data_IF_469961416376
#
_entry.id   IF_469961416376
#
_cell.length_a   1.000
_cell.length_b   1.000
_cell.length_c   1.000
_cell.angle_alpha   90.00
_cell.angle_beta   90.00
_cell.angle_gamma   90.00
#
_symmetry.space_group_name_H-M   'P 1'
#
loop_
_entity.id
_entity.type
_entity.pdbx_description
1 polymer ?
#
# COMPACT_ATOMS: atom_id res chain seq x y z
N UNK A 1 -1.61 10.20 -2.99
CA UNK A 1 -2.27 8.70 -2.80
C UNK A 1 -3.92 9.00 -1.83
N UNK A 2 -4.88 8.10 -3.06
CA UNK A 2 -5.91 8.32 -2.65
C UNK A 2 -5.99 7.97 -1.18
N UNK A 3 -6.42 8.46 0.12
CA UNK A 3 -7.20 7.77 1.13
C UNK A 3 -7.62 6.35 1.07
N UNK A 4 -6.70 5.58 1.95
CA UNK A 4 -7.04 4.07 1.61
C UNK A 4 -8.45 3.59 2.66
N UNK A 5 -8.50 4.51 3.74
CA UNK A 5 -9.87 4.09 4.65
C UNK A 5 -10.20 5.38 5.29
N UNK A 6 -11.15 5.64 6.01
CA UNK A 6 -10.84 6.74 6.77
C UNK A 6 -10.50 6.40 8.12
N UNK A 7 -9.29 7.67 8.26
CA UNK A 7 -8.38 7.84 9.36
C UNK A 7 -9.25 8.45 10.93
N UNK A 8 -10.24 8.98 10.48
CA UNK A 8 -11.33 9.22 11.69
C UNK A 8 -12.62 8.11 12.26
N UNK A 9 -12.51 7.21 11.51
CA UNK A 9 -13.59 6.40 11.76
C UNK A 9 -13.08 5.67 13.24
N UNK A 10 -14.12 5.63 14.23
CA UNK A 10 -13.93 5.10 15.58
C UNK A 10 -13.55 3.55 15.36
N UNK A 11 -12.29 2.78 16.31
CA UNK A 11 -12.20 2.00 17.00
C UNK A 11 -13.23 0.87 16.90
N UNK A 12 -13.18 0.05 16.39
CA UNK A 12 -14.59 -1.07 16.67
C UNK A 12 -13.81 -2.26 17.10
N UNK A 13 -13.63 -3.17 17.82
CA UNK A 13 -13.44 -4.67 18.67
C UNK A 13 -13.61 -5.49 18.07
N UNK A 14 -12.50 -5.96 17.43
CA UNK A 14 -12.82 -7.21 16.43
C UNK A 14 -12.32 -8.59 17.55
N UNK A 15 -13.12 -9.57 17.48
CA UNK A 15 -12.29 -10.75 17.61
C UNK A 15 -11.63 -11.56 16.53
N UNK A 16 -10.76 -11.89 17.09
CA UNK A 16 -9.59 -12.86 16.26
C UNK A 16 -8.75 -14.11 16.73
N UNK A 17 -8.64 -14.80 16.08
CA UNK A 17 -7.73 -16.06 16.24
C UNK A 17 -6.25 -15.47 16.08
N UNK A 18 -5.17 -15.80 16.89
CA UNK A 18 -3.90 -16.05 16.79
C UNK A 18 -3.40 -17.20 17.16
N UNK A 19 -1.84 -16.98 17.28
CA UNK A 19 -1.04 -18.71 17.52
C UNK A 19 -0.76 -17.89 18.81
N UNK A 20 -1.50 -18.90 20.09
CA UNK A 20 -0.67 -18.24 21.11
C UNK A 20 0.39 -18.50 21.77
N UNK A 21 1.05 -19.08 21.48
CA UNK A 21 3.04 -18.31 21.99
C UNK A 21 3.42 -17.18 21.08
N UNK A 22 2.43 -16.76 20.22
CA UNK A 22 3.53 -15.27 19.66
C UNK A 22 2.47 -14.27 20.44
N UNK A 23 1.16 -14.54 20.99
CA UNK A 23 0.43 -13.40 21.51
C UNK A 23 1.17 -13.44 23.20
N UNK A 24 1.42 -14.72 23.76
CA UNK A 24 2.11 -15.04 25.13
C UNK A 24 3.46 -14.05 24.74
N UNK A 25 4.38 -14.08 23.85
CA UNK A 25 5.65 -13.45 23.56
C UNK A 25 5.34 -11.49 23.22
N UNK A 26 4.28 -11.57 22.65
CA UNK A 26 4.24 -10.31 22.21
C UNK A 26 3.85 -9.47 23.43
N UNK A 27 3.19 -10.45 24.26
CA UNK A 27 2.45 -9.38 26.06
C UNK A 27 3.51 -9.23 26.98
N UNK A 28 4.53 -10.38 26.83
CA UNK A 28 5.52 -10.39 27.49
C UNK A 28 6.77 -9.16 26.96
N UNK A 29 6.70 -8.92 26.09
CA UNK A 29 7.66 -7.95 25.49
C UNK A 29 7.12 -6.19 25.42
N UNK A 30 5.68 -6.12 25.91
CA UNK A 30 4.51 -5.13 26.02
C UNK A 30 4.16 -4.44 24.64
N UNK A 31 4.60 -5.53 23.85
CA UNK A 31 4.25 -4.68 22.20
C UNK A 31 2.46 -4.19 22.33
N UNK A 32 2.18 -3.06 21.82
CA UNK A 32 0.70 -2.54 21.40
C UNK A 32 -0.06 -3.70 20.43
N UNK A 33 -0.63 -4.65 20.64
CA UNK A 33 -1.17 -5.35 20.02
C UNK A 33 -1.99 -4.53 18.81
N UNK A 34 -3.08 -3.48 19.50
CA UNK A 34 -3.76 -3.04 18.59
C UNK A 34 -2.92 -1.73 17.65
N UNK A 35 -2.14 -1.37 17.81
CA UNK A 35 -1.12 -0.36 16.91
C UNK A 35 -0.44 -1.55 15.98
N UNK A 36 -0.05 -2.47 16.44
CA UNK A 36 0.54 -3.21 15.43
C UNK A 36 -0.35 -4.07 14.65
N UNK A 37 -1.22 -4.65 15.17
CA UNK A 37 -2.60 -4.83 13.73
C UNK A 37 -2.60 -4.12 12.66
N UNK A 38 -3.03 -2.74 13.52
CA UNK A 38 -3.54 -1.67 12.18
C UNK A 38 -2.64 -1.09 11.18
N UNK A 39 -1.15 -1.09 12.11
CA UNK A 39 -0.18 -1.31 10.99
C UNK A 39 0.03 -2.13 9.89
N UNK A 40 -0.13 -3.42 10.41
CA UNK A 40 0.14 -4.82 9.52
C UNK A 40 -1.37 -4.19 8.23
N UNK A 41 -2.43 -4.50 8.85
CA UNK A 41 -3.15 -4.23 7.74
C UNK A 41 -3.56 -2.87 7.09
N UNK A 42 -2.56 -2.03 7.14
CA UNK A 42 -2.81 -0.58 6.23
C UNK A 42 -1.32 -0.73 5.99
N UNK A 43 -0.56 -1.94 5.85
CA UNK A 43 0.81 -2.23 4.90
C UNK A 43 0.12 -2.76 3.88
N UNK A 44 -0.65 -4.14 4.47
CA UNK A 44 -1.20 -5.27 3.38
C UNK A 44 -2.39 -4.06 2.60
N UNK A 45 -3.09 -3.45 2.95
CA UNK A 45 -4.09 -2.99 2.41
C UNK A 45 -3.11 -1.82 1.10
N UNK A 46 -2.29 -1.28 1.30
CA UNK A 46 -1.44 -0.56 0.69
C UNK A 46 -0.89 -1.33 -0.56
N UNK A 47 -0.59 -2.67 0.01
CA UNK A 47 0.31 -3.54 -0.89
C UNK A 47 -1.42 -4.01 -2.34
N UNK A 48 -2.16 -4.63 -1.65
CA UNK A 48 -3.33 -4.77 -2.55
C UNK A 48 -3.74 -3.62 -3.30
N UNK A 49 -4.06 -2.22 -2.98
CA UNK A 49 -4.62 -1.35 -3.53
C UNK A 49 -3.17 -1.02 -4.95
N UNK A 50 -1.97 -0.81 -4.68
CA UNK A 50 -0.92 -0.65 -5.64
C UNK A 50 -1.54 -1.61 -6.59
N UNK A 51 -1.51 -3.41 -6.61
CA UNK A 51 -1.67 -4.16 -7.34
C UNK A 51 -2.71 -4.12 -7.95
N UNK A 52 -3.68 -3.33 -7.40
CA UNK A 52 -5.21 -3.24 -8.03
C UNK A 52 -5.15 -2.14 -9.09
N UNK A 53 -4.12 -1.08 -8.80
CA UNK A 53 -4.12 0.21 -9.27
C UNK A 53 -3.15 0.14 -10.69
N UNK A 54 -2.10 -1.27 -10.32
CA UNK A 54 -0.88 -1.14 -11.28
C UNK A 54 -2.24 -2.10 -12.98
N UNK A 55 -2.99 -2.83 -12.22
CA UNK A 55 -3.67 -4.23 -13.14
C UNK A 55 -4.29 -3.10 -13.96
N UNK A 56 -4.90 -2.32 -13.28
CA UNK A 56 -5.97 -1.33 -14.13
C UNK A 56 -5.73 -0.46 -14.82
N UNK A 57 -4.31 -0.02 -14.51
CA UNK A 57 -3.93 1.10 -15.50
C UNK A 57 -2.71 0.35 -16.83
N UNK A 58 -2.69 -0.62 -16.86
CA UNK A 58 -1.67 -1.55 -17.21
C UNK A 58 -1.91 -1.21 -18.94
N UNK A 59 -2.88 -1.21 -19.13
CA UNK A 59 -3.08 -0.95 -20.31
C UNK A 59 -2.93 0.85 -20.74
N UNK A 60 -2.53 1.47 -20.02
CA UNK A 60 -2.95 2.79 -20.21
C UNK A 60 -1.39 3.18 -19.84
N UNK A 61 -0.43 3.03 -19.53
CA UNK A 61 1.51 2.43 -18.94
C UNK A 61 1.48 2.05 -20.52
N UNK A 62 0.74 0.77 -20.53
CA UNK A 62 1.75 0.23 -21.95
C UNK A 62 1.56 1.84 -23.08
N UNK A 63 0.44 2.22 -23.64
CA UNK A 63 0.29 3.14 -24.46
C UNK A 63 1.06 4.17 -24.49
N UNK A 64 0.94 4.88 -23.26
CA UNK A 64 2.01 5.75 -22.80
C UNK A 64 3.22 6.03 -23.40
N UNK A 65 3.89 4.56 -22.63
CA UNK A 65 5.11 4.02 -23.35
C UNK A 65 5.36 4.13 -24.44
N UNK A 66 4.84 3.41 -25.53
CA UNK A 66 4.43 3.23 -26.66
C UNK A 66 4.48 5.01 -27.34
N UNK A 67 3.91 6.06 -26.81
CA UNK A 67 4.07 6.89 -27.29
C UNK A 67 5.22 7.58 -26.76
N UNK A 68 5.65 7.36 -26.00
CA UNK A 68 7.30 8.28 -25.04
C UNK A 68 8.13 7.34 -26.32
N UNK A 69 8.52 6.17 -26.77
CA UNK A 69 9.18 5.61 -27.63
C UNK A 69 8.89 5.79 -28.72
N UNK A 70 7.59 6.44 -29.19
CA UNK A 70 7.33 6.79 -31.05
C UNK A 70 7.84 8.42 -30.93
N UNK A 71 7.50 9.26 -29.92
CA UNK A 71 7.47 10.80 -30.21
C UNK A 71 8.84 11.59 -29.27
N UNK A 72 9.58 10.46 -28.19
CA UNK A 72 10.68 11.00 -27.27
C UNK A 72 10.18 11.92 -26.07
N UNK A 73 10.69 11.94 -24.98
CA UNK A 73 10.03 13.16 -24.28
C UNK A 73 10.13 14.13 -24.22
N UNK A 74 9.19 14.75 -23.99
CA UNK A 74 9.45 16.41 -23.84
C UNK A 74 10.57 16.92 -22.87
N UNK A 75 10.47 16.05 -22.20
CA UNK A 75 12.16 17.10 -21.28
C UNK A 75 13.34 16.50 -21.98
N UNK A 76 13.52 15.61 -23.27
CA UNK A 76 14.63 15.64 -23.77
C UNK A 76 14.99 16.65 -24.53
N UNK A 77 13.91 17.96 -24.59
CA UNK A 77 14.78 19.18 -25.40
C UNK A 77 15.13 20.34 -24.55
N UNK A 78 15.45 19.53 -23.25
CA UNK A 78 16.07 20.57 -21.91
C UNK A 78 16.56 19.97 -21.23
N UNK A 79 17.54 18.59 -21.28
CA UNK A 79 18.19 17.59 -20.69
C UNK A 79 19.22 18.23 -21.45
N UNK A 80 20.48 19.22 -20.04
CA UNK A 80 21.55 19.37 -20.31
C UNK A 80 22.62 17.93 -20.10
N UNK A 81 23.56 17.88 -20.81
CA UNK A 81 24.82 16.39 -20.53
C UNK A 81 25.71 16.87 -19.64
#
# INVERSE_FOLDING_TARGET
MPQLYDEHASKKATNLSINSDLLSKARALKINLSATLEHALKTELRKSERCNWLKNNKNAIIKLNELADKNGLFSDAYRSF
#
